data_IF_837785280786
#
_entry.id   IF_837785280786
#
_cell.length_a   1.000
_cell.length_b   1.000
_cell.length_c   1.000
_cell.angle_alpha   90.00
_cell.angle_beta   90.00
_cell.angle_gamma   90.00
#
_symmetry.space_group_name_H-M   'P 1'
#
loop_
_entity.id
_entity.type
_entity.pdbx_description
1 polymer ?
#
# COMPACT_ATOMS: atom_id res chain seq x y z
N UNK A 1 2.11 25.74 -5.49
CA UNK A 1 3.58 25.88 -5.15
C UNK A 1 4.09 25.12 -4.62
N UNK A 2 3.55 24.69 -3.02
CA UNK A 2 3.84 23.51 -2.62
C UNK A 2 4.23 22.12 -2.59
N UNK A 3 3.29 21.56 -3.37
CA UNK A 3 3.40 20.61 -4.42
C UNK A 3 3.93 20.25 -5.69
N UNK A 4 4.92 21.09 -5.91
CA UNK A 4 4.85 20.96 -7.49
C UNK A 4 7.09 21.19 -6.43
N UNK A 5 7.25 22.27 -6.01
CA UNK A 5 8.39 21.92 -5.17
C UNK A 5 8.51 20.68 -4.23
N UNK A 6 7.80 20.15 -3.21
CA UNK A 6 7.72 18.78 -3.31
C UNK A 6 7.76 17.70 -3.98
N UNK A 7 7.30 17.68 -4.91
CA UNK A 7 7.49 16.46 -6.10
C UNK A 7 8.67 16.46 -6.70
N UNK A 8 9.23 18.09 -6.62
CA UNK A 8 11.21 18.40 -7.33
C UNK A 8 12.19 18.23 -6.65
N UNK A 9 11.46 17.60 -5.03
CA UNK A 9 12.65 17.38 -4.19
C UNK A 9 13.28 18.47 -3.11
N UNK A 10 12.86 19.69 -3.78
CA UNK A 10 12.73 21.13 -2.83
C UNK A 10 12.14 21.58 -1.72
N UNK A 11 12.27 20.49 -0.44
CA UNK A 11 11.70 20.46 0.42
C UNK A 11 11.99 21.57 1.21
N UNK A 12 13.41 22.14 1.40
CA UNK A 12 13.62 23.33 2.13
C UNK A 12 12.88 25.00 1.34
N UNK A 13 12.90 24.95 -0.05
CA UNK A 13 11.52 26.15 -0.43
C UNK A 13 10.31 25.73 -0.54
N UNK A 14 9.50 24.42 -0.66
CA UNK A 14 8.56 23.98 -0.19
C UNK A 14 8.27 24.73 1.37
N UNK A 15 9.35 24.08 2.21
CA UNK A 15 8.94 25.37 3.79
C UNK A 15 8.85 26.26 3.72
N UNK A 16 9.83 27.02 2.91
CA UNK A 16 9.78 28.87 2.85
C UNK A 16 8.48 28.86 2.72
N UNK A 17 8.42 28.89 1.31
CA UNK A 17 6.77 28.66 0.24
C UNK A 17 5.82 28.80 1.61
N UNK A 18 5.57 27.93 2.30
CA UNK A 18 4.73 27.82 3.47
C UNK A 18 4.84 28.68 4.72
N UNK A 19 5.74 29.21 4.90
CA UNK A 19 6.39 30.46 5.91
C UNK A 19 6.22 31.56 5.44
N UNK A 20 6.21 31.97 4.17
CA UNK A 20 6.15 33.41 3.78
C UNK A 20 4.77 33.41 3.24
N UNK A 21 3.78 32.43 3.07
CA UNK A 21 2.09 32.74 2.76
C UNK A 21 1.84 33.46 3.23
N UNK A 22 0.95 34.51 2.73
CA UNK A 22 0.24 35.72 2.77
C UNK A 22 -0.95 35.24 3.56
N UNK A 23 -1.47 34.47 3.58
CA UNK A 23 -2.57 33.22 4.44
C UNK A 23 -2.05 32.11 5.20
N UNK A 24 -2.36 32.14 6.75
CA UNK A 24 -2.20 30.89 7.36
C UNK A 24 -2.36 29.64 6.40
N UNK A 25 -1.70 28.36 6.62
CA UNK A 25 -1.22 28.01 5.71
C UNK A 25 -2.70 26.73 6.20
N UNK A 26 -3.50 25.79 5.39
CA UNK A 26 -4.32 25.23 6.02
C UNK A 26 -3.55 23.32 6.03
N UNK A 27 -4.70 22.47 6.08
CA UNK A 27 -4.12 20.94 6.21
C UNK A 27 -3.45 20.69 4.94
N UNK A 28 -4.05 20.99 3.56
CA UNK A 28 -3.93 20.67 2.45
C UNK A 28 -2.82 20.95 1.90
N UNK A 29 -2.12 22.22 2.93
CA UNK A 29 -0.54 22.61 2.26
C UNK A 29 0.16 21.98 2.67
N UNK A 30 0.44 21.89 4.34
CA UNK A 30 1.11 21.06 5.06
C UNK A 30 0.65 19.33 4.89
N UNK A 31 -0.43 18.78 4.19
CA UNK A 31 -0.16 17.74 3.61
C UNK A 31 0.60 17.39 2.36
N UNK A 32 0.33 18.46 1.39
CA UNK A 32 1.50 18.88 0.51
C UNK A 32 3.31 18.30 0.82
N UNK A 33 3.35 19.39 1.70
CA UNK A 33 4.36 18.59 2.41
C UNK A 33 4.77 17.32 2.62
N UNK A 34 3.75 16.98 4.03
CA UNK A 34 4.10 15.26 3.84
C UNK A 34 4.18 14.71 3.09
N UNK A 35 3.16 14.47 2.53
CA UNK A 35 3.98 13.57 1.18
C UNK A 35 4.89 13.81 0.30
N UNK A 36 5.47 14.80 -0.12
CA UNK A 36 6.52 15.13 -0.47
C UNK A 36 8.21 14.69 0.52
N UNK A 37 7.64 14.46 1.56
CA UNK A 37 8.97 14.25 2.57
C UNK A 37 8.78 12.49 2.88
N UNK A 38 7.47 11.60 2.43
CA UNK A 38 7.21 10.48 1.97
C UNK A 38 8.34 10.21 0.90
N UNK A 39 8.07 10.55 -0.44
CA UNK A 39 8.64 10.30 -1.11
C UNK A 39 10.65 10.52 -0.90
N UNK A 40 10.69 11.48 -0.66
CA UNK A 40 12.33 12.08 0.04
C UNK A 40 12.76 11.70 1.15
N UNK A 41 12.14 10.93 1.99
CA UNK A 41 12.63 9.99 2.90
C UNK A 41 13.10 11.17 3.87
N UNK A 42 12.43 12.33 4.33
CA UNK A 42 12.75 13.60 5.34
C UNK A 42 12.05 13.23 6.40
N UNK A 43 12.44 12.94 7.57
CA UNK A 43 11.63 11.98 8.40
C UNK A 43 11.53 13.56 9.33
N UNK A 44 12.49 14.01 9.77
CA UNK A 44 12.30 15.63 10.58
C UNK A 44 11.33 16.57 9.75
N UNK A 45 11.27 17.01 8.42
CA UNK A 45 10.01 17.64 7.91
C UNK A 45 8.88 17.32 7.78
N UNK A 46 8.43 15.45 8.09
CA UNK A 46 7.66 15.19 8.09
C UNK A 46 6.91 14.89 10.04
N UNK A 47 7.55 14.88 10.94
CA UNK A 47 6.77 15.11 11.93
C UNK A 47 6.46 16.14 12.11
N UNK A 48 7.48 17.51 11.41
CA UNK A 48 6.95 18.74 11.58
C UNK A 48 5.45 19.24 11.02
N UNK A 49 5.80 18.72 10.14
CA UNK A 49 4.44 18.77 8.77
C UNK A 49 3.10 17.87 9.29
N UNK A 50 3.20 17.02 10.30
CA UNK A 50 2.03 16.28 10.56
C UNK A 50 1.91 16.74 12.23
N UNK A 51 2.42 17.58 12.81
CA UNK A 51 2.30 17.95 13.63
C UNK A 51 1.53 19.94 13.48
N UNK A 52 1.73 20.11 12.28
CA UNK A 52 0.93 21.15 12.00
C UNK A 52 -0.24 20.51 11.14
N UNK A 53 -0.25 19.54 11.09
CA UNK A 53 -1.71 18.79 10.52
C UNK A 53 -2.71 18.69 11.64
N UNK A 54 -1.84 18.06 12.70
CA UNK A 54 -2.83 17.56 13.76
C UNK A 54 -3.32 18.66 14.74
N UNK A 55 -2.62 19.63 14.78
CA UNK A 55 -3.14 20.61 15.25
C UNK A 55 -4.04 21.40 14.29
N UNK A 56 -4.74 21.88 13.48
CA UNK A 56 -5.34 21.74 12.34
C UNK A 56 -6.62 21.09 12.34
N UNK A 57 -6.57 19.75 12.35
CA UNK A 57 -7.54 18.67 11.83
C UNK A 57 -7.16 17.41 13.14
N UNK A 58 -7.07 17.62 14.16
CA UNK A 58 -6.57 16.76 15.62
C UNK A 58 -7.44 14.97 14.79
N UNK A 59 -8.58 14.60 14.30
CA UNK A 59 -9.36 13.53 13.69
C UNK A 59 -8.75 13.58 12.20
N UNK A 60 -7.66 13.63 11.96
CA UNK A 60 -6.66 12.96 10.73
C UNK A 60 -5.98 12.30 10.87
N UNK A 61 -7.24 11.45 10.54
CA UNK A 61 -6.00 9.66 10.55
C UNK A 61 -5.00 9.20 9.69
N UNK A 62 -5.22 9.91 8.63
CA UNK A 62 -4.54 9.96 6.88
C UNK A 62 -3.06 10.23 7.70
N UNK A 63 -2.98 11.55 8.42
CA UNK A 63 -1.65 11.62 9.51
C UNK A 63 -0.54 10.29 9.52
N UNK A 64 -1.59 9.75 10.80
CA UNK A 64 -0.88 8.64 11.13
C UNK A 64 -0.36 7.62 10.48
N UNK A 65 -1.37 7.10 9.46
CA UNK A 65 -0.51 6.49 8.36
C UNK A 65 0.60 6.97 7.52
N UNK A 66 0.73 7.79 6.71
CA UNK A 66 2.00 8.68 6.74
C UNK A 66 2.97 8.68 7.05
N UNK A 67 2.96 8.86 8.88
CA UNK A 67 3.96 8.90 9.38
C UNK A 67 4.50 7.02 9.67
N UNK A 68 3.50 6.54 10.40
CA UNK A 68 4.13 5.21 9.84
C UNK A 68 4.46 5.08 8.37
N UNK A 69 4.54 4.89 7.50
CA UNK A 69 5.06 4.72 5.96
C UNK A 69 6.23 5.13 5.95
N UNK A 70 6.20 6.69 6.27
CA UNK A 70 7.55 7.38 6.42
C UNK A 70 8.81 6.48 7.30
N UNK A 71 8.53 6.04 8.22
CA UNK A 71 9.23 5.55 9.34
C UNK A 71 9.27 4.86 9.36
N UNK A 72 8.75 3.38 8.70
CA UNK A 72 8.85 2.43 7.91
C UNK A 72 10.11 2.53 6.90
N UNK A 73 9.64 3.38 6.08
CA UNK A 73 10.90 3.35 4.73
C UNK A 73 12.13 3.80 4.96
N UNK A 74 12.30 4.61 6.44
CA UNK A 74 13.24 5.01 6.72
C UNK A 74 13.64 4.10 7.67
N UNK A 75 13.77 2.88 8.28
CA UNK A 75 13.91 1.88 9.18
C UNK A 75 13.92 2.72 10.68
N UNK A 76 12.72 3.04 10.65
CA UNK A 76 12.65 4.14 12.04
C UNK A 76 11.76 3.08 13.12
N UNK A 77 11.73 1.64 13.40
CA UNK A 77 10.63 0.93 13.98
C UNK A 77 10.24 1.29 15.45
N UNK A 78 10.91 1.99 16.04
CA UNK A 78 10.23 2.42 17.48
C UNK A 78 9.74 3.40 17.43
N UNK A 79 9.81 4.38 16.15
CA UNK A 79 9.15 5.45 16.12
C UNK A 79 7.30 4.90 15.47
N UNK A 80 7.75 4.25 14.48
CA UNK A 80 6.48 3.68 13.90
C UNK A 80 5.52 2.59 14.97
N UNK A 81 6.55 2.34 15.88
CA UNK A 81 5.86 1.35 16.71
C UNK A 81 4.94 2.49 18.04
N UNK A 82 5.33 3.44 18.12
CA UNK A 82 4.90 4.32 19.32
C UNK A 82 3.85 4.92 18.51
N UNK A 83 4.16 5.28 17.16
CA UNK A 83 2.56 5.51 16.06
C UNK A 83 1.55 4.37 15.93
N UNK A 84 1.87 3.42 16.12
CA UNK A 84 0.84 2.83 16.01
C UNK A 84 0.06 2.22 17.09
N UNK A 85 1.16 2.30 18.35
CA UNK A 85 0.45 2.55 20.04
C UNK A 85 -0.71 3.08 19.69
N UNK A 86 -0.61 4.89 19.80
CA UNK A 86 -1.07 5.72 19.16
C UNK A 86 -2.33 5.80 18.43
N UNK A 87 -2.22 5.07 17.65
CA UNK A 87 -3.22 4.83 16.05
C UNK A 87 -4.18 4.06 17.14
N UNK A 88 -4.40 2.86 17.72
CA UNK A 88 -4.54 2.05 18.41
C UNK A 88 -5.56 2.93 19.52
N UNK A 89 -5.11 3.19 20.58
CA UNK A 89 -5.71 4.33 21.84
C UNK A 89 -7.00 4.85 20.96
N UNK A 90 -6.32 5.69 20.10
CA UNK A 90 -7.60 6.94 19.26
C UNK A 90 -8.69 6.26 18.71
N UNK A 91 -8.36 4.59 18.22
CA UNK A 91 -9.57 3.99 17.59
C UNK A 91 -9.30 4.41 15.92
N UNK A 92 -7.93 4.75 15.78
CA UNK A 92 -7.76 4.71 14.18
C UNK A 92 -7.57 4.09 13.40
N UNK A 93 -8.28 3.87 12.21
CA UNK A 93 -7.95 2.10 11.68
C UNK A 93 -7.90 2.82 10.36
N UNK A 94 -6.82 2.14 10.15
CA UNK A 94 -6.51 2.38 8.36
C UNK A 94 -7.36 1.41 7.22
N UNK A 95 -8.05 1.94 6.45
CA UNK A 95 -8.56 1.27 5.60
C UNK A 95 -7.91 0.16 4.93
N UNK A 96 -8.00 -1.19 4.89
CA UNK A 96 -7.00 -2.28 4.18
C UNK A 96 -6.73 -2.33 2.87
N UNK A 97 -5.89 -2.21 2.10
CA UNK A 97 -6.42 -2.79 0.96
C UNK A 97 -6.66 -3.48 0.35
N UNK A 98 -7.96 -3.38 -0.58
CA UNK A 98 -8.80 -5.07 -1.19
C UNK A 98 -8.85 -4.88 -2.67
N UNK A 99 -9.00 -5.94 -3.46
CA UNK A 99 -9.26 -5.81 -4.69
C UNK A 99 -10.11 -7.00 -4.80
N UNK A 100 -11.16 -6.09 -6.02
CA UNK A 100 -12.37 -6.27 -5.96
C UNK A 100 -12.77 -7.41 -7.74
N UNK A 101 -13.20 -8.33 -7.02
CA UNK A 101 -13.71 -8.72 -8.84
C UNK A 101 -15.03 -8.86 -9.13
N UNK A 102 -15.43 -8.75 -10.40
CA UNK A 102 -16.95 -9.59 -10.55
C UNK A 102 -16.91 -10.77 -11.67
N UNK A 103 -17.23 -11.45 -10.74
CA UNK A 103 -17.41 -12.89 -11.54
C UNK A 103 -19.03 -13.31 -11.85
N UNK A 104 -19.82 -14.04 -12.41
CA UNK A 104 -20.90 -14.19 -12.85
C UNK A 104 -22.39 -13.86 -12.17
N UNK A 105 -21.62 -12.05 -12.13
CA UNK A 105 -23.30 -11.37 -11.51
C UNK A 105 -22.92 -11.50 -10.63
N UNK A 106 -22.05 -12.18 -9.71
CA UNK A 106 -21.43 -11.24 -8.27
C UNK A 106 -20.08 -10.78 -7.98
N UNK A 107 -20.16 -9.75 -6.62
CA UNK A 107 -18.82 -9.11 -6.93
C UNK A 107 -18.53 -9.78 -5.46
N UNK A 108 -16.81 -10.19 -5.33
CA UNK A 108 -16.08 -10.55 -4.87
C UNK A 108 -15.11 -9.87 -4.32
N UNK A 109 -15.08 -9.45 -2.65
CA UNK A 109 -14.35 -8.63 -2.19
C UNK A 109 -12.49 -9.80 -1.53
N UNK A 110 -11.25 -9.67 -1.90
CA UNK A 110 -10.25 -9.76 -1.31
C UNK A 110 -9.51 -8.43 -0.83
N UNK A 111 -9.21 -9.55 0.74
CA UNK A 111 -8.47 -8.64 1.78
C UNK A 111 -6.85 -9.29 1.87
N UNK A 112 -5.74 -8.76 2.26
CA UNK A 112 -4.55 -9.24 2.07
C UNK A 112 -4.32 -10.35 3.32
N UNK A 113 -4.11 -11.68 2.73
CA UNK A 113 -4.28 -12.42 4.16
C UNK A 113 -5.92 -13.25 4.52
N UNK A 114 -6.61 -12.84 3.66
CA UNK A 114 -8.01 -12.77 4.27
C UNK A 114 -8.24 -14.36 4.02
N UNK A 115 -9.30 -15.00 4.92
CA UNK A 115 -9.81 -16.43 4.50
C UNK A 115 -11.23 -16.54 5.18
N UNK A 116 -11.75 -15.63 5.42
CA UNK A 116 -13.06 -15.80 5.69
C UNK A 116 -13.90 -16.05 4.15
N UNK A 117 -13.22 -16.22 3.24
CA UNK A 117 -14.39 -16.54 1.68
C UNK A 117 -14.35 -18.10 1.75
N UNK A 118 -15.64 -19.00 1.23
CA UNK A 118 -16.11 -19.90 1.24
C UNK A 118 -14.41 -20.67 0.64
N UNK A 119 -14.65 -20.51 -0.59
CA UNK A 119 -13.37 -21.06 -1.03
C UNK A 119 -11.86 -21.14 -1.41
N UNK A 120 -11.76 -20.40 0.56
CA UNK A 120 -10.22 -20.20 0.85
C UNK A 120 -9.43 -21.22 0.38
N UNK A 121 -9.64 -22.05 1.17
CA UNK A 121 -8.71 -23.29 1.26
C UNK A 121 -8.10 -23.45 -0.45
N UNK A 122 -9.40 -23.36 -1.73
CA UNK A 122 -9.11 -23.92 -2.95
C UNK A 122 -7.91 -22.27 -3.60
N UNK A 123 -8.65 -20.78 -3.04
CA UNK A 123 -7.57 -20.14 -3.46
C UNK A 123 -6.37 -20.29 -3.22
N UNK A 124 -5.72 -20.59 -2.06
CA UNK A 124 -5.01 -20.49 -1.35
C UNK A 124 -3.95 -21.94 -2.16
N UNK A 125 -4.41 -22.87 -2.58
CA UNK A 125 -4.13 -24.31 -3.00
C UNK A 125 -4.00 -23.49 -4.87
N UNK A 126 -4.38 -22.63 -5.29
CA UNK A 126 -4.47 -22.49 -6.78
C UNK A 126 -3.10 -21.28 -6.36
N UNK A 127 -3.20 -20.49 -5.37
CA UNK A 127 -2.13 -19.73 -5.76
C UNK A 127 -1.08 -19.75 -5.34
N UNK A 128 -0.74 -20.92 -4.30
CA UNK A 128 0.37 -21.74 -4.45
C UNK A 128 1.05 -22.58 -6.10
N UNK A 129 -0.10 -23.43 -6.80
CA UNK A 129 0.50 -23.79 -7.59
C UNK A 129 1.25 -22.93 -8.85
N UNK A 130 0.06 -21.99 -8.81
CA UNK A 130 0.62 -20.49 -9.90
C UNK A 130 1.88 -20.35 -9.05
N UNK A 131 2.29 -19.89 -8.27
CA UNK A 131 3.50 -18.73 -7.78
C UNK A 131 4.55 -20.27 -8.20
N UNK A 132 3.90 -21.42 -8.10
CA UNK A 132 5.29 -22.44 -8.55
C UNK A 132 5.72 -22.32 -10.11
N UNK A 133 4.40 -22.15 -10.70
CA UNK A 133 4.21 -21.87 -12.46
C UNK A 133 5.24 -20.50 -12.90
N UNK A 134 4.86 -19.82 -11.98
CA UNK A 134 5.77 -18.19 -11.86
C UNK A 134 6.86 -18.06 -11.98
N UNK A 135 7.45 -19.05 -10.82
CA UNK A 135 8.87 -18.98 -10.18
C UNK A 135 9.72 -19.50 -11.12
N UNK A 136 9.01 -20.58 -12.12
CA UNK A 136 9.85 -21.75 -13.68
C UNK A 136 10.61 -20.29 -14.72
N UNK A 137 9.09 -19.65 -14.41
CA UNK A 137 8.88 -18.39 -14.88
C UNK A 137 9.44 -17.63 -15.33
N UNK A 138 10.74 -17.20 -14.08
CA UNK A 138 11.20 -16.69 -13.37
C UNK A 138 10.85 -14.91 -12.72
N UNK A 139 9.82 -15.56 -12.09
CA UNK A 139 9.42 -14.83 -10.98
C UNK A 139 10.14 -14.75 -9.28
N UNK A 140 10.71 -13.34 -9.29
CA UNK A 140 11.16 -13.38 -8.10
C UNK A 140 10.25 -12.60 -6.81
N UNK A 141 9.83 -12.49 -6.06
CA UNK A 141 9.33 -11.54 -4.82
C UNK A 141 10.29 -10.42 -4.79
N UNK A 142 9.56 -9.41 -5.13
CA UNK A 142 10.02 -8.28 -4.35
C UNK A 142 9.87 -7.49 -3.23
N UNK A 143 10.00 -7.73 -2.11
CA UNK A 143 10.54 -6.95 -0.44
C UNK A 143 10.33 -6.10 -0.16
N UNK A 144 11.42 -5.38 -1.51
CA UNK A 144 11.53 -4.14 -1.18
C UNK A 144 10.46 -2.81 -0.64
N UNK A 145 9.37 -3.16 -1.00
CA UNK A 145 8.09 -2.45 -0.49
C UNK A 145 7.36 -2.66 0.63
N UNK A 146 8.15 -4.12 1.14
CA UNK A 146 7.67 -4.51 2.65
C UNK A 146 8.11 -3.69 3.92
N UNK A 147 7.12 -2.85 4.45
CA UNK A 147 8.52 -2.08 5.28
C UNK A 147 7.59 -2.55 7.02
N UNK A 148 7.88 -3.53 7.01
CA UNK A 148 7.05 -4.75 8.18
C UNK A 148 8.89 -5.23 9.26
N UNK A 149 9.07 -4.92 10.06
CA UNK A 149 10.66 -5.27 10.77
C UNK A 149 10.41 -6.92 11.23
N UNK A 150 10.53 -7.85 10.10
CA UNK A 150 10.33 -9.21 10.31
C UNK A 150 11.09 -9.53 9.20
N UNK A 151 11.85 -11.07 9.79
CA UNK A 151 12.02 -11.97 8.39
C UNK A 151 12.21 -11.45 7.06
N UNK A 152 13.11 -11.93 6.33
CA UNK A 152 13.15 -11.57 5.02
C UNK A 152 12.03 -12.67 4.49
N UNK A 153 11.96 -13.45 4.61
CA UNK A 153 11.21 -15.09 4.97
C UNK A 153 9.50 -14.35 5.33
N UNK A 154 9.50 -13.91 6.46
CA UNK A 154 8.33 -13.08 6.55
C UNK A 154 7.64 -12.33 5.36
N UNK A 155 8.93 -11.27 5.47
CA UNK A 155 8.69 -10.56 4.07
C UNK A 155 7.63 -10.85 3.01
N UNK A 156 8.38 -12.23 2.09
CA UNK A 156 8.11 -12.65 1.07
C UNK A 156 6.75 -13.01 1.48
N UNK A 157 6.67 -13.93 2.21
CA UNK A 157 5.07 -14.06 2.81
C UNK A 157 3.87 -13.30 3.10
N UNK A 158 4.06 -12.23 3.67
CA UNK A 158 2.60 -11.13 3.08
C UNK A 158 3.06 -10.47 2.10
N UNK A 159 4.09 -10.62 1.46
CA UNK A 159 3.91 -10.48 -0.07
C UNK A 159 3.03 -11.26 -1.02
N UNK A 160 3.20 -12.37 -0.87
CA UNK A 160 2.45 -13.58 -1.35
C UNK A 160 0.88 -13.56 -0.77
N UNK A 161 0.33 -13.00 0.29
CA UNK A 161 -0.82 -12.59 0.71
C UNK A 161 -1.49 -11.74 0.02
N UNK A 162 -0.84 -10.81 -0.39
CA UNK A 162 -1.87 -9.61 -1.51
C UNK A 162 -3.17 -10.50 -2.25
N UNK A 163 -3.75 -9.13 -1.98
CA UNK A 163 -5.08 -9.32 -2.22
C UNK A 163 -5.42 -9.21 -3.88
N UNK A 164 -4.60 -8.75 -4.67
CA UNK A 164 -4.05 -9.19 -5.94
C UNK A 164 -4.13 -10.63 -6.40
N UNK A 165 -3.27 -10.87 -5.80
CA UNK A 165 -2.90 -12.33 -5.77
C UNK A 165 -3.55 -13.53 -5.78
N UNK A 166 -4.48 -13.29 -4.40
CA UNK A 166 -5.66 -14.27 -4.14
C UNK A 166 -7.26 -13.80 -5.35
N UNK A 167 -7.47 -12.27 -5.39
CA UNK A 167 -8.47 -12.63 -6.47
C UNK A 167 -8.00 -12.92 -7.55
N UNK A 168 -6.61 -13.09 -8.25
CA UNK A 168 -5.94 -13.60 -9.48
C UNK A 168 -6.24 -14.90 -9.61
N UNK A 169 -5.54 -15.62 -8.02
CA UNK A 169 -5.79 -17.23 -7.81
C UNK A 169 -7.19 -17.62 -8.40
N UNK A 170 -8.51 -16.73 -7.51
CA UNK A 170 -9.85 -16.84 -7.80
C UNK A 170 -10.45 -17.34 -8.96
N UNK A 171 -10.01 -16.08 -9.56
CA UNK A 171 -10.28 -15.83 -10.99
C UNK A 171 -10.34 -16.62 -11.84
N UNK A 172 -8.81 -17.41 -11.68
CA UNK A 172 -7.91 -18.67 -12.57
C UNK A 172 -8.77 -19.83 -12.03
N UNK A 173 -9.62 -20.19 -11.08
CA UNK A 173 -10.74 -21.11 -10.59
C UNK A 173 -11.75 -21.17 -11.32
N UNK A 174 -12.52 -20.00 -11.51
CA UNK A 174 -14.04 -19.65 -11.59
C UNK A 174 -14.19 -18.98 -13.24
N UNK A 175 -13.09 -18.95 -13.75
CA UNK A 175 -13.16 -18.23 -15.01
C UNK A 175 -13.79 -19.15 -15.95
N UNK A 176 -13.74 -19.63 -16.85
CA UNK A 176 -14.39 -20.15 -18.13
C UNK A 176 -12.93 -19.65 -19.17
N UNK A 177 -12.19 -20.40 -20.23
CA UNK A 177 -12.03 -20.20 -21.43
C UNK A 177 -11.89 -19.19 -22.01
N UNK A 178 -11.37 -18.22 -22.18
CA UNK A 178 -11.81 -17.08 -22.90
C UNK A 178 -12.62 -15.90 -22.68
N UNK A 179 -12.45 -16.14 -21.02
CA UNK A 179 -13.02 -14.62 -20.56
C UNK A 179 -12.29 -13.76 -20.06
N UNK A 180 -12.74 -12.95 -19.96
CA UNK A 180 -12.12 -11.06 -19.93
C UNK A 180 -11.77 -11.08 -18.12
N UNK A 181 -10.77 -11.26 -17.68
CA UNK A 181 -11.22 -11.34 -16.10
C UNK A 181 -10.40 -9.54 -15.67
N UNK A 182 -11.00 -8.61 -14.86
CA UNK A 182 -11.23 -7.73 -14.36
C UNK A 182 -11.19 -7.70 -12.41
N UNK A 183 -9.59 -7.10 -12.45
CA UNK A 183 -9.86 -6.73 -11.09
C UNK A 183 -9.15 -5.09 -10.86
N UNK A 184 -10.06 -4.42 -9.84
CA UNK A 184 -10.07 -3.36 -9.04
C UNK A 184 -8.89 -3.27 -7.92
N UNK A 185 -8.38 -2.59 -7.65
CA UNK A 185 -7.85 -2.10 -6.11
C UNK A 185 -8.30 -0.48 -5.72
N UNK A 186 -8.20 -1.03 -4.36
CA UNK A 186 -8.67 0.64 -4.00
C UNK A 186 -7.48 1.42 -3.46
N UNK A 187 -6.11 0.35 -3.59
CA UNK A 187 -4.96 1.33 -3.19
C UNK A 187 -4.24 0.88 -4.67
N UNK A 188 -2.94 1.76 -5.17
CA UNK A 188 -2.41 1.61 -6.10
C UNK A 188 -1.48 0.14 -5.96
N UNK A 189 -1.49 -0.28 -6.80
CA UNK A 189 -0.52 -1.93 -7.41
C UNK A 189 0.81 -1.52 -6.36
N UNK A 190 1.64 -2.74 -5.86
CA UNK A 190 2.71 -2.53 -5.67
C UNK A 190 3.77 -3.22 -7.07
N UNK A 191 4.93 -2.88 -6.65
CA UNK A 191 5.94 -3.59 -7.99
C UNK A 191 5.89 -5.10 -8.43
N UNK A 192 5.68 -5.62 -6.90
CA UNK A 192 5.50 -7.08 -7.28
C UNK A 192 4.23 -7.73 -7.82
N UNK A 193 3.30 -7.03 -7.11
CA UNK A 193 2.12 -7.51 -7.32
C UNK A 193 1.96 -7.29 -9.07
N UNK A 194 2.44 -5.89 -9.63
CA UNK A 194 2.64 -5.71 -11.15
C UNK A 194 3.29 -6.64 -11.57
N UNK A 195 4.30 -7.32 -11.23
CA UNK A 195 5.35 -7.92 -11.93
C UNK A 195 4.62 -9.42 -12.15
N UNK A 196 3.87 -9.74 -11.60
CA UNK A 196 3.37 -10.97 -10.86
C UNK A 196 1.93 -11.14 -12.15
N UNK A 197 1.42 -10.21 -11.96
CA UNK A 197 0.35 -9.90 -12.86
C UNK A 197 0.51 -10.01 -13.95
N UNK A 198 1.62 -9.41 -14.97
CA UNK A 198 2.03 -9.31 -16.43
C UNK A 198 2.68 -11.16 -16.40
N UNK A 199 3.57 -11.73 -15.17
CA UNK A 199 3.84 -12.80 -15.41
C UNK A 199 2.74 -14.44 -15.95
N UNK A 200 1.35 -13.74 -14.84
CA UNK A 200 0.37 -14.27 -15.28
C UNK A 200 -0.14 -14.67 -16.43
N UNK A 201 -0.61 -12.94 -17.18
CA UNK A 201 -1.05 -13.32 -18.15
C UNK A 201 -0.12 -13.92 -20.13
N UNK A 202 1.04 -13.96 -19.41
CA UNK A 202 2.36 -14.55 -20.25
C UNK A 202 2.16 -15.98 -20.16
N UNK A 203 1.79 -16.71 -18.78
CA UNK A 203 2.01 -18.04 -18.14
C UNK A 203 0.43 -18.77 -19.07
N UNK A 204 -0.79 -18.20 -18.57
CA UNK A 204 -2.04 -18.31 -18.62
C UNK A 204 -2.84 -17.78 -19.72
N UNK A 205 -1.82 -17.23 -20.33
CA UNK A 205 -2.67 -17.19 -22.01
C UNK A 205 -4.14 -16.16 -22.26
N UNK A 206 -4.17 -15.48 -20.72
CA UNK A 206 -5.47 -14.13 -20.65
C UNK A 206 -5.29 -13.61 -21.39
#
# INVERSE_FOLDING_TARGET
MVDLLGRAGQLKEALDVIKTMPLKPNSIVWGSLLGACRVHRNVELAEMAAKQILELDPENGAVYVLLCNIYAACKRWESLRCVRETMMEKGIKKTPGCSLMEMNGNVYEFVAGDQSHPQSKEIYAKLENMMQELKIAGYSPDTSEVFLDIGEEDKESAVYRHSEKLAIAYALISSGKEVTIRIVKNLRMCVDCHHMAKLVSEVHAL
#
